data_IF_723392135216
#
_entry.id   IF_723392135216
#
_cell.length_a   1.000
_cell.length_b   1.000
_cell.length_c   1.000
_cell.angle_alpha   90.00
_cell.angle_beta   90.00
_cell.angle_gamma   90.00
#
_symmetry.space_group_name_H-M   'P 1'
#
loop_
_entity.id
_entity.type
_entity.pdbx_description
1 polymer ?
#
# COMPACT_ATOMS: atom_id res chain seq x y z
N UNK A 1 -18.82 18.20 -14.54
CA UNK A 1 -18.27 16.67 -14.71
C UNK A 1 -18.93 15.76 -13.92
N UNK A 2 -19.83 14.95 -15.31
CA UNK A 2 -20.61 14.10 -14.71
C UNK A 2 -19.94 12.78 -14.62
N UNK A 3 -19.87 12.03 -13.37
CA UNK A 3 -19.50 10.58 -13.24
C UNK A 3 -20.55 9.95 -14.37
N UNK A 4 -20.01 9.50 -15.30
CA UNK A 4 -20.96 8.44 -16.39
C UNK A 4 -19.93 6.85 -16.13
N UNK A 5 -20.69 5.83 -15.42
CA UNK A 5 -20.75 4.88 -15.27
C UNK A 5 -20.27 4.58 -16.86
N UNK A 6 -19.52 3.67 -16.73
CA UNK A 6 -18.60 2.93 -18.46
C UNK A 6 -20.13 2.46 -18.74
N UNK A 7 -20.90 1.77 -18.00
CA UNK A 7 -21.89 1.04 -18.78
C UNK A 7 -23.15 2.05 -19.63
N UNK A 8 -22.82 3.24 -18.69
CA UNK A 8 -23.93 3.74 -19.66
C UNK A 8 -23.40 4.71 -20.58
N UNK A 9 -22.38 5.04 -20.96
CA UNK A 9 -21.24 5.22 -21.70
C UNK A 9 -21.55 4.40 -23.07
N UNK A 10 -21.13 3.47 -22.62
CA UNK A 10 -20.81 1.88 -24.12
C UNK A 10 -22.65 1.85 -24.42
N UNK A 11 -23.88 1.96 -23.37
CA UNK A 11 -24.91 1.95 -24.04
C UNK A 11 -25.23 2.79 -25.10
N UNK A 12 -24.78 4.42 -24.49
CA UNK A 12 -24.93 5.50 -25.39
C UNK A 12 -24.15 5.33 -26.68
N UNK A 13 -22.84 5.05 -26.57
CA UNK A 13 -22.22 4.10 -27.71
C UNK A 13 -22.82 3.32 -28.86
N UNK A 14 -23.72 2.34 -28.01
CA UNK A 14 -24.18 1.29 -29.38
C UNK A 14 -25.47 1.97 -29.91
N UNK A 15 -26.12 2.89 -28.90
CA UNK A 15 -27.19 3.08 -29.65
C UNK A 15 -27.41 3.97 -30.74
N UNK A 16 -25.57 5.38 -30.71
CA UNK A 16 -24.96 6.28 -31.93
C UNK A 16 -24.83 5.28 -32.79
N UNK A 17 -24.08 3.81 -32.38
CA UNK A 17 -23.60 3.55 -33.57
C UNK A 17 -24.25 2.55 -34.77
N UNK A 18 -25.99 1.75 -33.50
CA UNK A 18 -26.58 1.75 -34.36
C UNK A 18 -27.56 2.35 -35.34
N UNK A 19 -27.94 4.22 -34.94
CA UNK A 19 -28.27 5.44 -35.42
C UNK A 19 -27.33 5.81 -36.99
N UNK A 20 -26.19 5.49 -36.60
CA UNK A 20 -25.20 5.55 -37.59
C UNK A 20 -25.07 4.35 -39.02
N UNK A 21 -25.86 3.64 -38.43
CA UNK A 21 -25.96 2.23 -39.63
C UNK A 21 -24.36 1.31 -39.25
N UNK A 22 -23.51 1.23 -38.34
CA UNK A 22 -22.00 1.44 -38.11
C UNK A 22 -22.44 -0.52 -37.38
N UNK A 23 -23.35 -0.55 -37.10
CA UNK A 23 -24.10 -2.12 -36.86
C UNK A 23 -25.46 -2.76 -36.51
N UNK A 24 -25.53 -3.70 -37.36
CA UNK A 24 -26.64 -4.62 -37.54
C UNK A 24 -28.10 -4.79 -36.67
N UNK A 25 -29.13 -4.78 -36.57
CA UNK A 25 -29.95 -4.78 -35.81
C UNK A 25 -29.96 -6.45 -34.89
N UNK A 26 -29.28 -6.98 -35.28
CA UNK A 26 -28.89 -8.03 -34.76
C UNK A 26 -27.83 -8.61 -33.76
N UNK A 27 -26.45 -7.35 -34.64
CA UNK A 27 -25.57 -7.42 -33.57
C UNK A 27 -25.85 -6.51 -32.07
N UNK A 28 -26.48 -5.23 -32.75
CA UNK A 28 -26.59 -4.56 -31.59
C UNK A 28 -27.59 -5.22 -30.56
N UNK A 29 -28.55 -6.22 -30.50
CA UNK A 29 -28.95 -7.43 -29.61
C UNK A 29 -28.15 -7.75 -28.79
N UNK A 30 -27.25 -8.73 -29.62
CA UNK A 30 -26.40 -9.67 -29.26
C UNK A 30 -25.47 -8.90 -28.30
N UNK A 31 -24.74 -7.61 -28.58
CA UNK A 31 -24.00 -6.53 -27.80
C UNK A 31 -24.62 -6.23 -26.46
N UNK A 32 -26.32 -5.70 -26.85
CA UNK A 32 -26.76 -5.44 -25.68
C UNK A 32 -26.84 -6.48 -24.37
N UNK A 33 -27.35 -7.44 -25.31
CA UNK A 33 -27.59 -8.37 -24.16
C UNK A 33 -26.13 -9.29 -23.25
N UNK A 34 -25.11 -8.71 -24.24
CA UNK A 34 -24.01 -9.16 -22.95
C UNK A 34 -23.20 -7.89 -22.18
N UNK A 35 -23.84 -6.94 -22.78
CA UNK A 35 -23.78 -5.74 -21.44
C UNK A 35 -24.66 -5.87 -20.36
N UNK A 36 -25.86 -6.24 -20.73
CA UNK A 36 -26.60 -7.01 -19.58
C UNK A 36 -25.89 -8.29 -18.89
N UNK A 37 -25.81 -9.00 -19.14
CA UNK A 37 -25.19 -10.13 -18.74
C UNK A 37 -24.00 -10.05 -17.81
N UNK A 38 -22.81 -9.04 -18.21
CA UNK A 38 -21.67 -8.66 -17.63
C UNK A 38 -22.52 -7.87 -16.19
N UNK A 39 -23.32 -7.49 -15.93
CA UNK A 39 -23.78 -7.04 -14.68
C UNK A 39 -23.37 -7.88 -12.95
N UNK A 40 -21.93 -7.41 -12.92
CA UNK A 40 -22.50 -7.33 -11.34
C UNK A 40 -23.66 -6.93 -10.69
N UNK A 41 -24.72 -7.65 -10.71
CA UNK A 41 -25.85 -7.09 -10.15
C UNK A 41 -25.11 -7.10 -8.25
N UNK A 42 -24.95 -5.88 -7.88
CA UNK A 42 -24.75 -5.53 -6.68
C UNK A 42 -26.62 -5.27 -6.41
N UNK A 43 -26.87 -6.04 -6.58
CA UNK A 43 -28.45 -6.35 -5.98
C UNK A 43 -28.49 -5.63 -4.59
N UNK A 44 -29.63 -5.20 -4.42
CA UNK A 44 -29.77 -4.52 -3.08
C UNK A 44 -29.68 -5.73 -2.25
N UNK A 45 -30.34 -6.93 -2.74
CA UNK A 45 -30.37 -8.51 -1.90
C UNK A 45 -29.08 -8.56 -1.77
N UNK A 46 -27.79 -8.35 -2.00
CA UNK A 46 -26.23 -8.43 -2.04
C UNK A 46 -25.84 -8.01 -0.99
N UNK A 47 -26.53 -6.65 -1.09
CA UNK A 47 -26.46 -5.61 0.57
C UNK A 47 -26.92 -6.05 1.31
N UNK A 48 -28.40 -6.51 1.80
CA UNK A 48 -29.26 -7.12 2.66
C UNK A 48 -28.05 -8.81 3.02
N UNK A 49 -27.73 -9.45 2.22
CA UNK A 49 -27.41 -10.88 2.73
C UNK A 49 -25.96 -10.53 3.58
N UNK A 50 -25.05 -9.31 2.66
CA UNK A 50 -23.75 -9.34 3.17
C UNK A 50 -24.17 -8.45 5.12
N UNK A 51 -25.34 -8.05 4.90
CA UNK A 51 -25.64 -7.39 6.06
C UNK A 51 -25.97 -7.69 6.99
N UNK A 52 -26.61 -9.32 6.98
CA UNK A 52 -27.28 -10.57 7.41
C UNK A 52 -26.42 -11.30 7.74
N UNK A 53 -24.96 -11.49 7.34
CA UNK A 53 -23.88 -12.34 7.36
C UNK A 53 -23.23 -11.23 8.71
N UNK A 54 -22.95 -9.74 8.13
CA UNK A 54 -22.25 -9.01 9.56
C UNK A 54 -23.21 -9.44 11.04
N UNK A 55 -24.65 -9.28 10.45
CA UNK A 55 -25.66 -9.27 12.16
C UNK A 55 -24.98 -10.90 12.51
N UNK A 56 -25.28 -11.64 11.95
CA UNK A 56 -25.09 -13.15 12.54
C UNK A 56 -23.57 -13.37 13.26
N UNK A 57 -22.64 -12.79 12.03
CA UNK A 57 -21.08 -12.66 13.13
C UNK A 57 -20.63 -11.78 14.04
N UNK A 58 -21.67 -10.55 14.07
CA UNK A 58 -22.03 -10.17 15.15
C UNK A 58 -22.90 -10.61 16.39
N UNK A 59 -23.54 -11.22 16.23
CA UNK A 59 -24.45 -11.89 17.10
C UNK A 59 -24.11 -13.26 17.73
N UNK A 60 -23.24 -13.75 17.03
CA UNK A 60 -22.13 -14.66 17.74
C UNK A 60 -21.28 -14.43 18.40
N UNK A 61 -20.46 -13.25 18.44
CA UNK A 61 -19.14 -12.70 19.25
C UNK A 61 -19.76 -11.88 20.10
N UNK A 62 -20.94 -11.32 20.20
CA UNK A 62 -21.84 -10.74 21.11
C UNK A 62 -22.67 -12.44 22.28
N UNK A 63 -22.81 -13.47 21.94
CA UNK A 63 -23.01 -14.68 22.45
C UNK A 63 -21.99 -14.89 23.01
N UNK A 64 -20.28 -14.99 22.83
CA UNK A 64 -19.99 -15.51 22.76
C UNK A 64 -19.43 -14.92 23.84
N UNK A 65 -18.83 -13.65 24.11
CA UNK A 65 -18.70 -12.43 24.92
C UNK A 65 -19.44 -12.35 26.30
N UNK A 66 -21.21 -12.54 25.90
CA UNK A 66 -22.17 -12.63 27.37
C UNK A 66 -21.77 -13.86 27.92
N UNK A 67 -21.30 -14.77 27.10
CA UNK A 67 -21.02 -16.46 28.44
C UNK A 67 -19.49 -16.20 28.41
N UNK A 68 -18.83 -15.35 27.97
CA UNK A 68 -17.50 -15.43 28.45
C UNK A 68 -16.89 -15.93 29.87
N UNK A 69 -17.45 -14.77 30.41
CA UNK A 69 -17.10 -14.59 32.07
C UNK A 69 -17.08 -16.60 32.67
N UNK A 70 -18.48 -16.80 31.96
CA UNK A 70 -18.70 -18.29 32.65
C UNK A 70 -17.82 -19.29 31.88
N UNK A 71 -16.58 -19.01 30.83
CA UNK A 71 -16.46 -20.40 30.43
C UNK A 71 -14.95 -20.38 30.75
N UNK A 72 -14.50 -21.79 31.42
CA UNK A 72 -12.96 -21.59 31.83
C UNK A 72 -12.16 -21.73 30.74
N UNK A 73 -10.70 -21.63 31.24
CA UNK A 73 -10.00 -21.04 30.42
C UNK A 73 -9.67 -21.94 30.02
N UNK A 74 -9.69 -23.41 29.75
CA UNK A 74 -9.54 -24.38 29.17
C UNK A 74 -10.15 -24.54 27.82
N UNK A 75 -11.68 -23.89 28.56
CA UNK A 75 -12.95 -24.12 27.06
C UNK A 75 -12.78 -22.79 26.37
N UNK A 76 -12.39 -22.04 26.72
CA UNK A 76 -12.11 -20.88 26.16
C UNK A 76 -10.81 -21.54 24.80
N UNK A 77 -9.52 -21.45 25.58
CA UNK A 77 -8.63 -22.74 24.81
C UNK A 77 -8.95 -23.11 24.26
N UNK A 78 -9.61 -24.27 23.94
CA UNK A 78 -10.53 -25.48 23.20
C UNK A 78 -11.31 -24.84 21.86
N UNK A 79 -12.02 -23.56 22.14
CA UNK A 79 -12.61 -22.85 21.80
C UNK A 79 -11.95 -22.74 20.13
N UNK A 80 -11.06 -21.39 20.68
CA UNK A 80 -10.12 -20.96 19.55
C UNK A 80 -9.30 -21.99 18.97
N UNK A 81 -8.78 -23.20 19.55
CA UNK A 81 -8.17 -24.20 18.67
C UNK A 81 -9.04 -24.97 17.79
N UNK A 82 -10.55 -24.97 18.00
CA UNK A 82 -11.95 -25.55 17.19
C UNK A 82 -11.46 -24.63 15.84
N UNK A 83 -11.73 -23.74 16.44
CA UNK A 83 -11.82 -22.55 15.35
C UNK A 83 -10.70 -22.55 14.32
N UNK A 84 -9.67 -22.79 14.84
CA UNK A 84 -8.12 -22.87 13.98
C UNK A 84 -8.15 -23.83 13.24
N UNK A 85 -8.41 -24.90 13.50
CA UNK A 85 -8.37 -26.72 12.66
C UNK A 85 -9.63 -26.56 12.10
N UNK A 86 -10.80 -25.95 12.31
CA UNK A 86 -12.11 -25.84 11.47
C UNK A 86 -11.87 -25.03 10.34
N UNK A 87 -11.27 -24.31 10.72
CA UNK A 87 -10.88 -23.00 9.13
C UNK A 87 -9.55 -23.27 8.03
N UNK A 88 -8.45 -23.83 8.66
CA UNK A 88 -7.61 -25.09 8.25
C UNK A 88 -8.21 -26.32 7.41
N UNK A 89 -9.28 -27.00 7.69
CA UNK A 89 -9.88 -28.30 7.81
C UNK A 89 -10.79 -28.02 6.57
N UNK A 90 -11.57 -26.74 6.87
CA UNK A 90 -12.72 -25.96 5.61
C UNK A 90 -11.72 -25.77 4.32
N UNK A 91 -10.57 -24.76 4.47
CA UNK A 91 -9.81 -24.46 3.70
C UNK A 91 -9.07 -25.33 2.89
N UNK A 92 -8.66 -26.96 3.07
CA UNK A 92 -8.13 -27.89 2.33
C UNK A 92 -9.47 -28.63 1.73
N UNK A 93 -10.41 -28.95 2.37
CA UNK A 93 -11.63 -29.40 1.62
C UNK A 93 -12.12 -28.75 0.61
N UNK A 94 -12.38 -27.64 0.75
CA UNK A 94 -12.57 -26.73 -0.13
C UNK A 94 -11.83 -26.35 -1.33
N UNK A 95 -10.52 -26.51 -1.39
CA UNK A 95 -9.36 -26.59 -2.03
C UNK A 95 -9.30 -27.98 -3.09
N UNK A 96 -9.67 -29.18 -2.47
CA UNK A 96 -9.89 -30.71 -3.26
C UNK A 96 -11.26 -30.40 -3.57
N UNK A 97 -12.20 -29.44 -3.33
CA UNK A 97 -13.40 -29.74 -3.74
C UNK A 97 -13.68 -28.57 -5.22
N UNK A 98 -12.54 -28.31 -5.53
CA UNK A 98 -12.32 -26.72 -6.65
C UNK A 98 -12.18 -25.49 -6.81
N UNK A 99 -13.33 -25.71 -4.91
CA UNK A 99 -13.46 -23.86 -4.53
C UNK A 99 -12.13 -23.14 -4.33
N UNK A 100 -11.06 -22.73 -5.30
CA UNK A 100 -9.72 -22.45 -4.63
C UNK A 100 -9.80 -20.88 -4.34
N UNK A 101 -10.85 -19.95 -5.11
CA UNK A 101 -11.14 -18.88 -3.92
C UNK A 101 -11.89 -18.88 -2.64
N UNK A 102 -12.65 -19.61 -2.12
CA UNK A 102 -12.78 -19.60 -1.30
C UNK A 102 -12.22 -20.71 0.07
N UNK A 103 -11.61 -21.69 -0.37
CA UNK A 103 -10.44 -21.69 -0.12
C UNK A 103 -8.99 -21.10 0.79
N UNK A 104 -8.69 -20.03 -0.26
CA UNK A 104 -8.12 -18.91 0.26
C UNK A 104 -8.34 -18.09 1.45
N UNK A 105 -9.79 -17.88 1.35
CA UNK A 105 -10.49 -17.10 2.47
C UNK A 105 -10.51 -17.50 3.69
N UNK A 106 -10.64 -19.14 3.74
CA UNK A 106 -10.38 -19.88 5.22
C UNK A 106 -9.30 -19.95 5.65
N UNK A 107 -8.17 -20.19 4.61
CA UNK A 107 -6.61 -19.42 4.69
C UNK A 107 -6.41 -18.40 5.85
N UNK A 108 -6.94 -17.16 5.19
CA UNK A 108 -7.03 -15.72 5.74
C UNK A 108 -7.53 -16.34 6.78
N UNK A 109 -8.49 -16.87 7.39
CA UNK A 109 -9.55 -17.04 8.24
C UNK A 109 -8.82 -17.46 9.44
N UNK A 110 -8.04 -18.51 9.07
CA UNK A 110 -7.61 -19.42 10.04
C UNK A 110 -6.00 -18.51 10.22
N UNK A 111 -5.70 -17.67 9.41
CA UNK A 111 -4.76 -17.18 10.16
C UNK A 111 -5.29 -15.54 10.83
N UNK A 112 -6.16 -15.00 10.60
CA UNK A 112 -6.26 -14.02 11.59
C UNK A 112 -7.09 -15.03 13.13
N UNK A 113 -7.41 -15.99 12.85
CA UNK A 113 -8.02 -16.65 14.20
C UNK A 113 -6.64 -16.92 15.44
N UNK A 114 -5.51 -17.37 14.00
CA UNK A 114 -4.04 -17.30 14.98
C UNK A 114 -3.85 -16.43 15.26
N UNK A 115 -3.70 -14.73 14.91
CA UNK A 115 -3.54 -14.20 15.52
C UNK A 115 -4.16 -13.61 16.95
N UNK A 116 -5.52 -13.68 16.56
CA UNK A 116 -5.89 -13.23 17.82
C UNK A 116 -6.69 -14.35 19.03
N UNK A 117 -5.87 -15.65 18.43
CA UNK A 117 -5.47 -16.67 19.78
C UNK A 117 -4.56 -16.00 20.27
N UNK A 118 -3.67 -15.79 19.83
CA UNK A 118 -2.22 -15.05 20.55
C UNK A 118 -3.06 -14.33 21.70
N UNK A 119 -3.28 -13.40 20.93
CA UNK A 119 -4.10 -12.12 21.77
C UNK A 119 -4.68 -12.42 23.06
N UNK A 120 -5.55 -12.87 22.72
CA UNK A 120 -6.63 -13.81 23.88
C UNK A 120 -5.83 -14.82 24.61
N UNK A 121 -4.97 -15.27 24.40
CA UNK A 121 -4.18 -16.07 24.96
C UNK A 121 -3.48 -15.59 26.41
N UNK A 122 -2.94 -14.56 25.55
CA UNK A 122 -1.94 -13.36 26.61
C UNK A 122 -3.10 -12.69 27.52
N UNK A 123 -4.22 -12.49 27.02
CA UNK A 123 -5.46 -12.06 28.51
C UNK A 123 -6.10 -13.03 29.21
N UNK A 124 -6.14 -13.99 28.34
CA UNK A 124 -6.33 -15.00 29.57
C UNK A 124 -5.58 -15.34 30.76
N UNK A 125 -4.58 -15.95 30.69
CA UNK A 125 -3.53 -16.07 31.19
C UNK A 125 -2.56 -14.66 31.78
N UNK A 126 -2.83 -13.61 31.71
CA UNK A 126 -1.96 -12.18 32.09
C UNK A 126 -0.39 -12.56 31.65
N UNK A 127 -0.19 -12.81 30.65
CA UNK A 127 0.92 -12.92 30.32
C UNK A 127 1.36 -11.45 29.78
N UNK A 128 2.82 -11.16 30.89
CA UNK A 128 3.28 -9.91 30.85
C UNK A 128 4.46 -10.04 29.44
N UNK A 129 4.19 -9.59 28.45
CA UNK A 129 5.13 -8.91 27.73
C UNK A 129 4.39 -7.61 26.30
N UNK A 130 5.24 -7.46 25.53
CA UNK A 130 5.09 -6.25 24.79
C UNK A 130 4.03 -6.81 24.03
N UNK A 131 2.98 -6.09 23.58
CA UNK A 131 1.92 -6.29 22.51
C UNK A 131 2.32 -6.46 21.24
N UNK A 132 3.61 -5.86 20.78
CA UNK A 132 4.63 -5.96 19.53
C UNK A 132 4.96 -7.47 18.99
N UNK A 133 5.61 -7.89 20.48
CA UNK A 133 5.73 -9.11 20.26
C UNK A 133 4.87 -10.30 19.24
N UNK A 134 3.42 -10.72 20.42
CA UNK A 134 2.88 -10.73 19.96
C UNK A 134 2.14 -10.49 18.33
N UNK A 135 2.30 -9.22 17.88
CA UNK A 135 1.85 -9.11 16.74
C UNK A 135 2.87 -9.44 15.66
N UNK A 136 4.14 -9.43 15.83
CA UNK A 136 5.35 -10.10 15.35
C UNK A 136 5.47 -11.64 14.88
N UNK A 137 4.68 -11.81 15.63
CA UNK A 137 4.73 -14.01 15.89
C UNK A 137 3.48 -14.15 15.46
N UNK A 138 2.56 -13.33 14.82
CA UNK A 138 1.32 -13.29 14.22
C UNK A 138 1.82 -12.74 12.69
N UNK A 139 2.42 -12.12 12.24
CA UNK A 139 3.11 -11.63 10.89
C UNK A 139 3.74 -13.23 10.13
N UNK A 140 5.01 -13.22 11.01
CA UNK A 140 6.15 -14.31 11.12
C UNK A 140 4.64 -15.80 10.64
N UNK A 141 3.78 -16.19 11.71
CA UNK A 141 3.20 -17.29 11.62
C UNK A 141 2.23 -17.22 9.96
N UNK A 142 1.55 -15.77 10.11
CA UNK A 142 1.01 -15.77 8.76
C UNK A 142 1.70 -15.44 7.80
N UNK A 143 2.91 -15.24 7.04
CA UNK A 143 3.72 -15.52 6.19
C UNK A 143 3.71 -17.16 5.82
N UNK A 144 4.61 -17.66 6.52
CA UNK A 144 4.58 -18.73 7.22
C UNK A 144 3.33 -19.81 6.60
N UNK A 145 2.30 -19.22 6.67
CA UNK A 145 0.88 -20.02 6.05
C UNK A 145 0.84 -19.32 5.14
N UNK A 146 0.97 -18.02 4.40
CA UNK A 146 0.56 -17.53 3.11
C UNK A 146 1.02 -18.11 1.85
N UNK A 147 3.11 -18.77 2.22
CA UNK A 147 3.95 -19.49 1.25
C UNK A 147 3.71 -20.93 1.15
N UNK A 148 3.40 -21.46 2.55
CA UNK A 148 3.06 -22.67 2.04
C UNK A 148 1.24 -23.22 1.40
N UNK A 149 0.31 -22.18 1.51
CA UNK A 149 -0.89 -21.77 0.82
C UNK A 149 -0.83 -21.50 -0.31
N UNK A 150 0.50 -21.11 -0.62
CA UNK A 150 0.47 -19.63 -1.88
C UNK A 150 -0.92 -18.99 -2.09
N UNK A 151 -1.55 -18.80 -0.31
CA UNK A 151 -2.72 -17.77 -0.20
C UNK A 151 -2.36 -16.13 -0.46
N UNK A 152 -3.42 -15.58 -1.46
CA UNK A 152 -2.91 -14.42 -1.32
C UNK A 152 -3.56 -13.37 -0.68
N UNK A 153 -4.72 -13.47 -0.32
CA UNK A 153 -5.38 -12.88 1.05
C UNK A 153 -4.38 -12.81 2.29
N UNK A 154 -3.61 -13.93 2.35
CA UNK A 154 -2.95 -14.08 3.73
C UNK A 154 -1.56 -13.93 3.73
N UNK A 155 -0.65 -13.63 2.23
CA UNK A 155 -0.25 -12.93 2.40
C UNK A 155 -0.28 -10.90 2.45
N UNK A 156 -1.12 -10.34 2.21
CA UNK A 156 -1.74 -9.23 2.32
C UNK A 156 -1.64 -9.01 3.77
N UNK A 157 -2.43 -9.94 4.28
CA UNK A 157 -2.74 -10.12 5.91
C UNK A 157 -0.94 -10.02 6.37
N UNK A 158 -0.34 -10.97 6.03
CA UNK A 158 1.27 -10.68 7.00
C UNK A 158 1.58 -9.16 6.55
N UNK A 159 1.79 -8.76 5.38
CA UNK A 159 2.27 -7.90 4.75
C UNK A 159 1.53 -6.64 5.72
N UNK A 160 0.24 -6.59 6.45
CA UNK A 160 -0.39 -5.65 7.09
C UNK A 160 -0.04 -5.71 8.57
N UNK A 161 0.05 -7.11 8.51
CA UNK A 161 0.55 -7.25 10.19
C UNK A 161 2.05 -6.66 10.37
N UNK A 162 3.37 -7.05 10.15
CA UNK A 162 4.37 -6.56 9.77
C UNK A 162 4.34 -5.12 9.57
N UNK A 163 3.77 -4.43 8.98
CA UNK A 163 3.73 -3.33 9.09
C UNK A 163 2.86 -2.74 10.54
N UNK A 164 2.30 -2.93 10.52
CA UNK A 164 1.68 -2.52 12.03
C UNK A 164 2.92 -2.69 13.11
N UNK A 165 3.48 -3.96 13.26
CA UNK A 165 4.68 -3.93 14.13
C UNK A 165 5.41 -3.52 14.03
N UNK A 166 5.74 -2.59 12.65
CA UNK A 166 6.78 -2.01 12.43
C UNK A 166 7.28 -0.37 12.96
N UNK A 167 5.17 -0.04 13.03
CA UNK A 167 4.81 1.34 13.55
C UNK A 167 4.79 1.08 14.81
N UNK A 168 4.86 -0.05 15.82
CA UNK A 168 3.87 0.22 17.09
C UNK A 168 4.33 1.16 18.41
N UNK A 169 6.14 1.01 17.43
CA UNK A 169 6.83 2.06 18.93
C UNK A 169 6.58 3.44 18.43
N UNK A 170 6.10 3.44 17.51
CA UNK A 170 6.01 5.33 16.83
C UNK A 170 5.39 5.85 18.14
N UNK A 171 6.18 6.95 18.60
CA UNK A 171 5.47 7.39 19.74
C UNK A 171 5.73 9.15 18.92
N UNK A 172 4.36 9.70 18.57
CA UNK A 172 4.79 11.08 18.28
C UNK A 172 5.15 12.49 19.19
N UNK A 173 4.97 12.41 20.69
CA UNK A 173 5.66 12.89 21.75
C UNK A 173 6.62 12.31 22.67
N UNK A 174 6.77 11.53 22.54
CA UNK A 174 7.75 10.33 23.38
C UNK A 174 9.20 9.98 22.56
N UNK A 175 10.24 9.60 23.26
CA UNK A 175 11.23 9.47 23.03
C UNK A 175 11.34 7.83 23.24
N UNK A 176 10.88 6.76 22.04
CA UNK A 176 11.27 5.50 22.49
C UNK A 176 12.23 4.84 21.06
N UNK A 177 13.01 4.77 21.42
CA UNK A 177 14.69 5.21 20.31
C UNK A 177 14.74 3.70 19.93
N UNK A 178 13.44 2.55 19.79
CA UNK A 178 13.45 1.81 18.41
C UNK A 178 12.57 1.92 17.51
N UNK A 179 13.83 1.57 16.17
CA UNK A 179 13.51 1.89 15.13
C UNK A 179 13.81 0.52 14.42
N UNK A 180 12.41 -0.25 13.26
CA UNK A 180 12.96 -1.41 13.40
C UNK A 180 13.39 -1.70 11.93
N UNK A 181 14.05 -1.76 11.79
CA UNK A 181 14.94 -1.60 10.85
C UNK A 181 14.82 -3.03 9.82
N UNK A 182 14.72 -3.96 10.22
CA UNK A 182 14.63 -5.32 10.12
C UNK A 182 12.93 -5.65 9.20
N UNK A 183 12.43 -4.25 9.29
CA UNK A 183 11.04 -4.67 8.63
C UNK A 183 11.40 -5.01 6.93
N UNK A 184 12.52 -4.28 6.36
CA UNK A 184 12.93 -4.24 4.69
C UNK A 184 13.03 -5.89 4.61
N UNK A 185 13.15 -6.68 5.53
CA UNK A 185 13.42 -8.00 5.37
C UNK A 185 12.11 -9.10 5.39
N UNK A 186 11.62 -8.36 6.06
CA UNK A 186 10.24 -9.01 6.20
C UNK A 186 9.36 -8.52 4.72
N UNK A 187 9.72 -6.91 4.19
CA UNK A 187 8.92 -6.36 3.24
C UNK A 187 9.78 -7.36 1.98
N UNK A 188 10.99 -7.41 1.36
CA UNK A 188 11.57 -7.96 0.99
C UNK A 188 10.59 -9.42 0.70
N UNK A 189 10.60 -10.37 1.88
CA UNK A 189 9.71 -11.44 1.85
C UNK A 189 8.80 -11.42 1.10
N UNK A 190 7.68 -10.27 1.53
CA UNK A 190 6.38 -10.06 0.69
C UNK A 190 6.63 -9.93 -0.80
N UNK A 191 7.56 -8.87 -0.94
CA UNK A 191 7.55 -8.48 -2.91
C UNK A 191 8.33 -10.06 -3.28
N UNK A 192 8.80 -10.78 -3.14
CA UNK A 192 9.24 -12.10 -3.65
C UNK A 192 7.99 -12.70 -3.52
N UNK A 193 7.08 -13.13 -2.26
CA UNK A 193 5.90 -14.16 -2.00
C UNK A 193 4.69 -13.13 -3.29
N UNK A 194 4.30 -11.54 -3.53
CA UNK A 194 3.86 -11.21 -4.54
C UNK A 194 3.92 -11.39 -5.80
N UNK A 195 5.43 -11.01 -6.11
CA UNK A 195 6.32 -11.35 -7.81
C UNK A 195 5.80 -13.12 -7.93
N UNK A 196 5.86 -14.01 -7.12
CA UNK A 196 5.91 -15.43 -6.94
C UNK A 196 4.27 -15.60 -7.31
N UNK A 197 3.22 -14.76 -6.65
CA UNK A 197 2.65 -15.46 -7.21
C UNK A 197 1.38 -14.61 -7.80
N UNK A 198 2.03 -13.53 -8.19
CA UNK A 198 1.70 -12.65 -9.58
C UNK A 198 0.22 -11.68 -8.90
N UNK A 199 0.68 -11.54 -7.68
CA UNK A 199 -0.34 -10.44 -7.10
C UNK A 199 -0.40 -9.24 -7.24
N UNK A 200 -1.11 -8.63 -7.92
CA UNK A 200 -1.24 -6.90 -7.94
C UNK A 200 -1.73 -6.60 -6.85
N UNK A 201 -2.94 -6.73 -6.11
CA UNK A 201 -3.44 -6.61 -4.76
C UNK A 201 -2.56 -6.49 -3.43
N UNK A 202 -1.36 -7.68 -3.35
CA UNK A 202 -0.47 -7.76 -2.49
C UNK A 202 0.65 -6.52 -3.10
N UNK A 203 1.12 -6.48 -3.99
CA UNK A 203 1.75 -5.17 -4.63
C UNK A 203 1.68 -3.85 -4.05
N UNK A 204 0.57 -3.93 -4.18
CA UNK A 204 -0.45 -2.43 -4.09
C UNK A 204 0.05 -2.03 -2.39
N UNK A 205 -0.83 -3.09 -1.49
CA UNK A 205 -0.28 -3.08 0.11
C UNK A 205 1.16 -2.78 0.34
N UNK A 206 1.76 -3.94 -0.27
CA UNK A 206 3.37 -3.53 -0.19
C UNK A 206 4.13 -2.30 -0.61
N UNK A 207 3.71 -1.46 -1.46
CA UNK A 207 3.80 -0.54 -1.60
C UNK A 207 3.35 0.98 -0.62
N UNK A 208 2.34 0.58 -0.46
CA UNK A 208 1.75 1.50 0.99
C UNK A 208 2.39 1.36 1.80
N UNK A 209 2.38 0.16 2.20
CA UNK A 209 3.43 -0.54 3.41
C UNK A 209 5.01 0.03 3.78
N UNK A 210 5.44 0.32 2.58
CA UNK A 210 6.85 0.89 2.15
C UNK A 210 6.63 1.92 2.47
N UNK A 211 5.53 2.85 1.91
CA UNK A 211 5.77 4.35 1.74
C UNK A 211 5.43 4.73 3.15
N UNK A 212 4.67 4.30 4.22
CA UNK A 212 4.58 4.61 5.42
C UNK A 212 5.63 4.29 6.44
N UNK A 213 6.34 3.11 6.35
CA UNK A 213 7.53 2.56 6.73
C UNK A 213 8.65 3.77 6.32
N UNK A 214 8.68 4.12 5.10
CA UNK A 214 9.80 4.97 4.45
C UNK A 214 9.37 6.45 4.80
N UNK A 215 8.18 6.71 5.40
CA UNK A 215 7.70 8.30 6.10
C UNK A 215 7.84 8.42 7.25
N UNK A 216 8.02 7.03 7.77
CA UNK A 216 8.02 7.17 9.49
C UNK A 216 9.73 7.06 9.83
N UNK A 217 10.57 6.53 8.82
CA UNK A 217 11.95 6.44 8.64
C UNK A 217 12.69 7.92 8.80
N UNK A 218 11.93 8.58 7.59
CA UNK A 218 12.00 10.23 7.54
C UNK A 218 11.85 10.98 9.29
N UNK A 219 10.95 10.94 9.28
CA UNK A 219 10.25 10.97 10.87
C UNK A 219 11.49 11.14 12.08
N UNK A 220 11.72 9.70 11.79
CA UNK A 220 12.52 9.16 13.30
C UNK A 220 14.09 9.75 12.72
N UNK A 221 14.45 9.45 11.88
CA UNK A 221 16.05 9.93 11.39
C UNK A 221 16.00 11.44 11.45
N UNK A 222 15.17 11.72 10.49
CA UNK A 222 15.34 13.37 10.86
C UNK A 222 15.28 14.28 12.02
N UNK A 223 14.73 13.95 12.95
CA UNK A 223 14.63 14.39 14.51
C UNK A 223 12.99 15.66 14.26
N UNK A 224 11.93 15.26 13.09
CA UNK A 224 11.11 15.88 12.69
C UNK A 224 10.47 16.82 13.85
N UNK A 225 10.18 16.21 15.28
CA UNK A 225 10.04 16.73 16.35
C UNK A 225 10.69 17.68 17.07
N UNK A 226 12.09 17.37 17.01
CA UNK A 226 13.00 18.31 17.56
C UNK A 226 12.72 19.41 17.45
N UNK A 227 13.90 20.63 18.45
CA UNK A 227 13.95 21.65 18.36
C UNK A 227 14.99 22.17 16.93
N UNK A 228 15.31 21.20 16.87
CA UNK A 228 16.51 21.55 15.37
C UNK A 228 15.93 19.86 14.00
N UNK A 229 15.73 20.21 13.08
CA UNK A 229 15.58 19.20 11.80
C UNK A 229 16.69 18.79 11.32
N UNK A 230 17.31 17.32 11.27
CA UNK A 230 18.03 17.34 9.98
C UNK A 230 17.00 16.89 8.65
N UNK A 231 17.03 17.50 8.02
CA UNK A 231 16.13 16.89 6.10
C UNK A 231 17.45 15.82 5.35
N UNK A 232 18.69 15.51 5.70
CA UNK A 232 19.28 14.74 5.43
C UNK A 232 18.85 13.61 4.86
N UNK A 233 17.88 12.88 5.94
CA UNK A 233 16.85 11.44 5.36
C UNK A 233 15.79 11.63 4.87
N UNK A 234 15.02 12.64 4.64
CA UNK A 234 13.83 13.29 4.10
C UNK A 234 14.61 13.26 2.25
N UNK A 235 15.57 13.58 2.31
CA UNK A 235 16.26 14.50 0.87
C UNK A 235 16.54 12.98 0.10
N UNK A 236 17.17 11.80 1.32
CA UNK A 236 17.34 10.89 0.61
C UNK A 236 16.13 9.51 0.21
N UNK A 237 15.80 10.11 0.74
CA UNK A 237 14.30 9.18 0.44
C UNK A 237 13.35 10.06 -0.95
N UNK A 238 13.35 11.47 -0.94
CA UNK A 238 12.51 12.48 -2.08
C UNK A 238 13.65 11.39 -3.04
N UNK A 239 15.39 11.83 -3.15
CA UNK A 239 15.71 11.39 -4.33
C UNK A 239 15.82 10.07 -4.61
N UNK A 240 15.97 9.21 -3.41
CA UNK A 240 15.56 7.75 -4.09
C UNK A 240 14.52 7.34 -4.70
N UNK A 241 13.15 8.38 -4.43
CA UNK A 241 12.21 8.22 -4.61
C UNK A 241 12.05 8.81 -6.50
N UNK A 242 12.74 9.50 -6.56
CA UNK A 242 12.94 10.36 -7.79
C UNK A 242 13.57 9.12 -8.91
N UNK A 243 14.68 8.63 -8.27
CA UNK A 243 15.68 7.28 -9.04
C UNK A 243 14.50 6.28 -9.39
N UNK A 244 13.47 5.79 -8.42
CA UNK A 244 12.60 4.53 -8.54
C UNK A 244 11.36 5.03 -9.57
N UNK A 245 11.22 6.56 -9.76
CA UNK A 245 10.32 7.15 -10.56
C UNK A 245 10.97 7.08 -11.86
N UNK A 246 12.16 7.46 -11.67
CA UNK A 246 12.57 7.06 -13.29
C UNK A 246 12.96 5.08 -13.70
N UNK A 247 13.66 4.72 -12.58
CA UNK A 247 13.33 3.52 -13.09
C UNK A 247 12.35 2.88 -13.83
N UNK A 248 11.10 3.19 -13.14
CA UNK A 248 9.47 2.80 -13.17
C UNK A 248 9.44 2.96 -14.97
N UNK A 249 9.81 4.12 -14.95
CA UNK A 249 9.37 5.08 -16.36
C UNK A 249 10.08 4.16 -17.11
N UNK A 250 11.48 3.75 -17.14
CA UNK A 250 12.63 3.52 -17.71
C UNK A 250 11.79 1.80 -18.45
N UNK A 251 11.62 1.08 -17.11
CA UNK A 251 10.63 -0.38 -17.63
C UNK A 251 9.30 -0.12 -18.15
N UNK A 252 8.90 1.31 -17.68
CA UNK A 252 7.46 0.75 -18.85
C UNK A 252 7.36 0.76 -20.23
N UNK A 253 8.70 1.80 -20.32
CA UNK A 253 8.81 2.16 -21.68
C UNK A 253 9.53 0.83 -23.06
N UNK A 254 9.99 0.01 -22.17
CA UNK A 254 10.98 -1.21 -22.71
C UNK A 254 10.30 -2.76 -22.37
N UNK A 255 11.04 -3.11 -21.10
CA UNK A 255 10.89 -4.04 -20.69
C UNK A 255 10.07 -5.11 -19.55
N UNK A 256 9.03 -4.15 -18.85
CA UNK A 256 8.17 -3.98 -18.11
C UNK A 256 8.01 -5.22 -16.63
N UNK A 257 9.44 -5.03 -16.37
CA UNK A 257 10.14 -5.67 -15.17
C UNK A 257 9.11 -6.03 -13.95
N UNK A 258 8.12 -5.11 -13.75
CA UNK A 258 7.17 -5.11 -13.13
C UNK A 258 5.90 -5.99 -13.75
N UNK A 259 5.96 -6.54 -14.34
CA UNK A 259 4.79 -7.52 -15.19
C UNK A 259 3.59 -6.47 -15.17
N UNK A 260 3.46 -5.15 -15.70
CA UNK A 260 2.58 -4.29 -15.87
C UNK A 260 2.13 -3.55 -14.68
N UNK A 261 2.78 -3.99 -13.65
CA UNK A 261 2.49 -3.20 -11.89
C UNK A 261 3.05 -1.51 -12.05
N UNK A 262 4.04 -1.16 -13.14
CA UNK A 262 4.57 0.11 -13.50
C UNK A 262 4.01 1.39 -13.52
N UNK A 263 2.77 1.33 -13.64
CA UNK A 263 1.60 2.67 -13.52
C UNK A 263 1.53 2.82 -12.61
N UNK A 264 0.59 1.45 -11.72
CA UNK A 264 0.73 1.63 -10.35
C UNK A 264 1.24 2.15 -9.38
N UNK A 265 2.84 1.30 -9.71
CA UNK A 265 4.23 1.98 -8.66
C UNK A 265 4.29 3.13 -8.81
N UNK A 266 4.42 3.90 -9.95
CA UNK A 266 4.55 5.46 -10.63
C UNK A 266 3.77 6.37 -9.48
N UNK A 267 2.34 5.97 -9.70
CA UNK A 267 1.41 6.78 -8.95
C UNK A 267 1.46 6.86 -7.01
N UNK A 268 2.08 5.51 -6.85
CA UNK A 268 2.55 5.29 -5.14
C UNK A 268 3.75 6.05 -5.27
N UNK A 269 4.83 6.28 -5.80
CA UNK A 269 6.07 7.14 -5.70
C UNK A 269 5.44 8.70 -6.01
N UNK A 270 4.78 8.81 -6.88
CA UNK A 270 3.74 10.32 -6.77
C UNK A 270 3.91 10.80 -5.65
N UNK A 271 2.70 10.04 -4.65
CA UNK A 271 2.08 10.41 -3.43
C UNK A 271 3.30 10.05 -2.56
N UNK A 272 4.23 9.30 -2.57
CA UNK A 272 5.15 9.28 -1.36
C UNK A 272 6.04 10.68 -1.55
N UNK A 273 6.14 11.09 -2.82
CA UNK A 273 7.39 12.20 -3.43
C UNK A 273 6.32 13.53 -3.19
N UNK A 274 4.93 13.58 -3.16
CA UNK A 274 4.22 14.43 -2.48
C UNK A 274 4.18 14.80 -1.01
N UNK A 275 4.25 13.58 -0.42
CA UNK A 275 4.04 13.83 1.04
C UNK A 275 5.35 13.82 1.89
N UNK A 276 6.50 14.03 1.11
CA UNK A 276 7.77 13.89 1.36
C UNK A 276 8.31 15.52 0.97
N UNK A 277 6.97 16.47 -0.33
CA UNK A 277 7.63 17.69 -0.56
C UNK A 277 6.96 18.67 0.64
N UNK A 278 5.62 17.69 1.11
CA UNK A 278 4.69 18.35 2.10
C UNK A 278 5.46 18.36 3.67
N UNK A 279 5.98 17.73 3.61
CA UNK A 279 6.61 17.50 5.16
C UNK A 279 8.21 17.81 4.90
N UNK A 280 8.72 18.47 4.15
CA UNK A 280 10.09 19.52 3.71
C UNK A 280 9.13 21.17 4.25
N UNK A 281 7.65 20.93 3.19
CA UNK A 281 7.67 22.36 3.33
C UNK A 281 6.99 22.66 5.00
N UNK A 282 6.25 21.55 5.86
CA UNK A 282 6.41 21.09 7.11
C UNK A 282 7.29 21.91 8.20
N UNK A 283 8.75 20.99 7.99
CA UNK A 283 9.64 21.02 8.24
C UNK A 283 10.36 22.34 8.61
N UNK A 284 10.20 23.34 7.38
CA UNK A 284 10.75 24.68 7.33
C UNK A 284 10.43 25.57 7.61
N UNK A 285 8.52 25.13 8.16
CA UNK A 285 7.36 26.37 8.13
C UNK A 285 6.99 26.52 9.67
N UNK A 286 7.62 25.10 10.37
CA UNK A 286 7.19 24.98 12.21
C UNK A 286 7.81 26.15 12.86
N UNK A 287 7.18 26.46 13.70
CA UNK A 287 7.83 27.23 14.97
C UNK A 287 8.04 26.40 15.66
N UNK A 288 9.41 26.50 16.84
CA UNK A 288 9.63 25.93 18.04
C UNK A 288 9.10 27.46 18.97
N UNK A 289 8.59 27.20 20.44
CA UNK A 289 8.75 28.31 21.44
C UNK A 289 8.17 29.17 21.17
N UNK A 290 7.84 29.90 19.68
CA UNK A 290 7.70 31.14 19.12
C UNK A 290 8.65 31.93 18.31
N UNK A 291 9.76 30.73 18.24
CA UNK A 291 10.65 31.31 17.27
C UNK A 291 10.69 30.08 15.95
N UNK A 292 11.70 30.39 15.20
CA UNK A 292 12.41 29.98 14.00
C UNK A 292 12.51 28.65 14.25
N UNK A 293 12.61 26.71 13.89
CA UNK A 293 12.89 25.95 13.85
C UNK A 293 14.59 26.10 13.59
N UNK A 294 15.72 25.34 14.36
CA UNK A 294 16.82 25.55 13.29
C UNK A 294 16.41 23.74 12.43
N UNK A 295 16.86 23.86 10.84
CA UNK A 295 17.02 23.12 9.59
C UNK A 295 18.12 22.78 9.05
N UNK A 296 18.67 22.07 8.98
CA UNK A 296 20.20 21.62 8.27
C UNK A 296 19.59 20.35 7.38
N UNK A 297 20.63 20.06 5.89
CA UNK A 297 20.79 19.02 5.29
C UNK A 297 21.80 18.96 4.74
N UNK A 298 22.20 17.41 4.60
CA UNK A 298 23.29 17.26 3.76
C UNK A 298 23.40 17.53 2.25
N UNK A 299 23.86 18.12 1.70
CA UNK A 299 23.73 18.18 0.02
C UNK A 299 24.30 16.34 -1.23
N UNK A 300 25.06 15.69 -0.44
CA UNK A 300 25.31 14.85 -1.33
C UNK A 300 24.01 13.55 -1.84
N UNK A 301 22.90 13.49 -0.84
CA UNK A 301 21.67 12.69 -1.40
C UNK A 301 21.38 13.35 -2.78
N UNK A 302 21.15 14.58 -3.33
CA UNK A 302 20.77 15.14 -4.35
C UNK A 302 22.06 15.04 -5.30
N UNK A 303 23.11 15.37 -4.98
CA UNK A 303 23.55 15.04 -6.21
C UNK A 303 23.79 13.82 -6.79
N UNK A 304 23.96 12.54 -5.92
CA UNK A 304 23.61 11.21 -5.83
C UNK A 304 22.39 10.87 -6.45
N UNK A 305 21.22 11.50 -6.34
CA UNK A 305 19.66 11.72 -7.05
C UNK A 305 20.04 12.29 -8.50
N UNK A 306 20.52 12.96 -8.96
CA UNK A 306 20.77 13.40 -9.87
C UNK A 306 21.74 13.22 -11.22
N UNK A 307 22.89 12.05 -10.48
CA UNK A 307 23.78 11.35 -11.23
C UNK A 307 22.72 10.07 -11.79
N UNK A 308 22.15 9.67 -11.10
CA UNK A 308 21.18 7.79 -11.64
C UNK A 308 20.09 8.28 -12.26
N UNK A 309 19.22 9.50 -11.67
CA UNK A 309 18.36 9.97 -12.90
C UNK A 309 18.92 10.30 -14.68
N UNK A 310 19.89 11.07 -14.27
CA UNK A 310 20.71 11.40 -15.46
C UNK A 310 20.99 10.71 -16.02
N UNK A 311 21.60 9.15 -15.71
CA UNK A 311 22.35 7.87 -16.01
C UNK A 311 20.95 7.35 -16.94
N UNK A 312 19.81 7.19 -16.06
CA UNK A 312 18.57 6.32 -16.86
C UNK A 312 17.65 7.57 -17.92
N UNK A 313 18.02 8.56 -17.98
CA UNK A 313 17.38 9.47 -18.75
C UNK A 313 18.45 9.44 -19.65
N UNK A 314 19.95 9.17 -19.85
CA UNK A 314 20.89 9.20 -20.97
C UNK A 314 20.14 7.55 -21.67
N UNK A 315 20.50 6.74 -20.91
CA UNK A 315 20.26 5.01 -21.43
C UNK A 315 18.66 5.03 -21.99
N UNK A 316 17.48 6.02 -21.25
CA UNK A 316 16.39 6.06 -22.38
C UNK A 316 16.49 6.85 -23.37
N UNK A 317 17.24 7.75 -23.64
CA UNK A 317 17.14 8.32 -24.83
C UNK A 317 18.19 7.79 -25.80
N UNK A 318 19.30 7.41 -25.47
CA UNK A 318 19.93 6.35 -26.55
C UNK A 318 19.13 5.35 -26.99
N UNK A 319 17.67 4.66 -26.39
CA UNK A 319 17.40 3.34 -26.76
C UNK A 319 15.73 3.40 -27.24
N UNK A 320 16.11 4.36 -27.45
CA UNK A 320 14.50 4.94 -27.94
C UNK A 320 13.00 4.74 -27.41
N UNK A 321 13.30 4.87 -26.05
CA UNK A 321 12.29 4.55 -25.13
C UNK A 321 11.22 5.73 -25.17
N UNK A 322 10.20 5.26 -25.12
CA UNK A 322 8.46 5.70 -25.24
C UNK A 322 8.26 7.18 -24.36
N UNK A 323 8.78 6.74 -22.92
CA UNK A 323 9.08 7.35 -22.25
C UNK A 323 10.22 8.93 -22.10
N UNK A 324 11.00 9.07 -22.64
CA UNK A 324 11.92 9.75 -22.84
C UNK A 324 11.88 11.08 -22.18
N UNK A 325 10.78 11.93 -22.51
CA UNK A 325 10.50 13.00 -22.58
C UNK A 325 10.16 12.75 -20.22
N UNK A 326 9.14 11.84 -19.68
CA UNK A 326 8.77 11.89 -18.79
C UNK A 326 10.23 11.55 -17.75
N UNK A 327 10.84 10.85 -18.41
CA UNK A 327 12.74 10.34 -17.72
C UNK A 327 13.69 11.81 -17.81
N UNK A 328 13.32 12.66 -18.62
CA UNK A 328 14.09 13.75 -18.73
C UNK A 328 13.82 14.93 -17.89
N UNK A 329 12.50 14.88 -17.18
CA UNK A 329 11.34 15.71 -16.20
C UNK A 329 11.71 14.93 -14.79
N UNK A 330 12.22 13.54 -14.66
CA UNK A 330 13.05 12.96 -13.84
C UNK A 330 13.70 13.86 -13.22
N UNK A 331 14.86 14.51 -14.28
CA UNK A 331 16.24 14.62 -13.76
C UNK A 331 16.32 16.49 -13.57
N UNK A 332 15.06 16.85 -14.24
CA UNK A 332 14.45 18.74 -14.06
C UNK A 332 14.40 18.28 -12.76
N UNK A 333 13.16 18.25 -12.22
CA UNK A 333 12.71 17.94 -10.56
C UNK A 333 13.88 17.36 -9.46
N UNK A 334 14.84 16.40 -10.04
CA UNK A 334 15.98 16.15 -9.25
C UNK A 334 16.71 16.69 -8.82
N UNK A 335 17.16 17.81 -10.29
CA UNK A 335 17.91 19.59 -10.02
C UNK A 335 17.54 20.10 -9.89
N UNK A 336 16.25 20.49 -9.62
CA UNK A 336 15.06 21.98 -9.00
C UNK A 336 15.14 21.10 -7.30
N UNK A 337 14.69 20.19 -7.16
CA UNK A 337 14.79 20.07 -5.44
C UNK A 337 16.26 19.83 -5.17
N UNK A 338 17.19 19.29 -5.57
CA UNK A 338 18.58 19.53 -5.13
C UNK A 338 19.30 21.21 -4.90
N UNK A 339 18.77 22.06 -6.01
CA UNK A 339 18.99 23.37 -5.72
C UNK A 339 18.44 23.94 -4.52
N UNK A 340 17.50 23.66 -4.34
CA UNK A 340 16.40 24.05 -3.52
C UNK A 340 16.57 23.51 -1.89
N UNK A 341 17.35 22.44 -2.08
CA UNK A 341 17.79 21.69 -0.80
C UNK A 341 18.96 22.55 -0.03
N UNK A 342 19.40 23.50 -1.26
CA UNK A 342 20.69 23.90 -0.81
C UNK A 342 20.36 25.26 -0.03
N UNK A 343 19.67 25.94 -1.03
CA UNK A 343 19.11 27.35 -0.27
C UNK A 343 18.42 27.19 0.84
N UNK A 344 17.99 26.03 1.69
CA UNK A 344 17.36 25.83 2.85
C UNK A 344 16.62 26.81 3.85
N UNK A 345 16.75 28.73 3.06
CA UNK A 345 15.76 29.25 3.59
C UNK A 345 14.37 29.26 2.87
N UNK A 346 13.55 29.73 3.76
CA UNK A 346 11.97 29.82 3.46
C UNK A 346 12.03 30.93 1.60
N UNK A 347 11.71 30.12 0.66
CA UNK A 347 11.11 30.74 -0.21
C UNK A 347 9.81 29.99 -0.88
N UNK A 348 8.38 30.25 0.15
CA UNK A 348 7.28 29.80 0.23
C UNK A 348 6.89 29.22 -1.15
N UNK A 349 6.70 30.98 -2.12
CA UNK A 349 6.41 30.67 -3.57
C UNK A 349 7.05 29.81 -4.06
N UNK A 350 8.40 29.47 -4.48
CA UNK A 350 9.08 28.20 -4.94
C UNK A 350 8.65 26.81 -4.75
N UNK A 351 8.25 26.70 -2.95
CA UNK A 351 7.67 25.27 -2.59
C UNK A 351 6.60 25.27 -3.54
N UNK A 352 5.42 25.76 -3.28
CA UNK A 352 4.25 26.37 -3.96
C UNK A 352 4.59 25.88 -5.57
N UNK A 353 5.36 26.53 -6.16
CA UNK A 353 5.41 26.02 -8.03
C UNK A 353 6.15 24.78 -8.04
N UNK A 354 7.02 24.65 -6.96
CA UNK A 354 7.32 22.67 -7.11
C UNK A 354 6.30 22.07 -6.97
N UNK A 355 5.66 22.26 -5.87
CA UNK A 355 4.13 21.11 -5.47
C UNK A 355 3.63 21.32 -6.95
N UNK A 356 3.20 22.60 -7.12
CA UNK A 356 2.04 22.80 -8.35
C UNK A 356 2.79 22.36 -9.79
N UNK A 357 3.97 22.57 -9.94
CA UNK A 357 4.66 21.74 -11.15
C UNK A 357 4.65 20.10 -11.14
N UNK A 358 4.96 19.81 -10.28
CA UNK A 358 4.98 18.24 -9.59
C UNK A 358 3.65 17.45 -9.68
N UNK A 359 2.97 18.36 -9.00
CA UNK A 359 0.86 17.70 -9.39
C UNK A 359 0.52 17.70 -11.10
N UNK A 360 0.86 19.31 -11.71
CA UNK A 360 1.04 18.85 -13.24
C UNK A 360 1.20 17.60 -14.24
N UNK A 361 2.90 17.18 -13.70
CA UNK A 361 3.47 16.53 -14.28
C UNK A 361 2.33 14.73 -13.85
N UNK A 362 1.98 14.85 -12.56
CA UNK A 362 0.66 13.97 -12.92
C UNK A 362 -0.01 13.50 -13.03
N UNK A 363 -0.90 14.70 -13.38
CA UNK A 363 -1.63 14.89 -14.08
C UNK A 363 -1.48 14.73 -16.28
N UNK A 364 -0.50 15.07 -16.17
CA UNK A 364 -0.16 14.69 -17.80
C UNK A 364 0.03 13.07 -17.94
N UNK A 365 0.41 12.46 -16.84
CA UNK A 365 0.91 11.12 -17.17
C UNK A 365 -0.58 10.38 -17.01
N UNK A 366 -1.80 10.71 -16.69
CA UNK A 366 -2.97 9.69 -16.70
C UNK A 366 -3.52 9.35 -15.58
#
# INVERSE_FOLDING_TARGET
MAIWNRKSAVAAALTGWKERGLIDGTTFERLSADLQTQAPARSFTAIILLLGVICIAFGVMTFVAANWDQMSNLFRVGLLFAALWASWGLSVWLKMRGHSWAAQLFVLLACAIFGASIMLIGQIYQIQGKPKDAVWLWAVGTFVAAFLTRSVPALALAVMAITVWALMDFNLFGREDGFEYGFLAYWLAGAAGAWWMASRFTAHILMLSLSTWLLFLVFHLGEMMASGANLTPLFAVLFITFALISLALYSLGDRQWFKGFEPAAIVHLFLLAGALVFFWYMATDMRWNGDWRSVSAASWPGLVGLVVTGILAGLGYQQKNTQRYDLAVTVVFTALAAALSLALQRVPFLMEGYMLALSIWVIRMG
#
